data_IF_362256058726
#
_entry.id   IF_362256058726
#
_cell.length_a   1.000
_cell.length_b   1.000
_cell.length_c   1.000
_cell.angle_alpha   90.00
_cell.angle_beta   90.00
_cell.angle_gamma   90.00
#
_symmetry.space_group_name_H-M   'P 1'
#
loop_
_entity.id
_entity.type
_entity.pdbx_description
1 polymer ?
#
# COMPACT_ATOMS: atom_id res chain seq x y z
N UNK A 1 9.19 -9.69 -2.42
CA UNK A 1 8.98 -10.39 -3.94
C UNK A 1 10.27 -11.10 -4.39
N UNK A 2 11.32 -9.97 -3.76
CA UNK A 2 13.03 -11.04 -3.58
C UNK A 2 13.34 -11.70 -2.84
N UNK A 3 12.78 -12.16 -1.72
CA UNK A 3 12.86 -13.49 -0.73
C UNK A 3 12.12 -14.37 -0.95
N UNK A 4 10.79 -14.66 -1.49
CA UNK A 4 10.49 -15.43 -2.48
C UNK A 4 11.00 -15.97 -3.51
N UNK A 5 11.93 -15.63 -4.40
CA UNK A 5 12.14 -15.60 -5.82
C UNK A 5 13.48 -16.52 -5.34
N UNK A 6 14.21 -15.85 -4.38
CA UNK A 6 15.57 -16.56 -3.55
C UNK A 6 15.03 -17.91 -3.13
N UNK A 7 13.82 -17.82 -2.22
CA UNK A 7 13.58 -19.11 -1.65
C UNK A 7 13.11 -20.28 -2.71
N UNK A 8 12.42 -19.76 -4.03
CA UNK A 8 11.53 -20.66 -4.70
C UNK A 8 12.81 -21.19 -5.52
N UNK A 9 14.20 -20.25 -5.63
CA UNK A 9 15.18 -21.00 -6.47
C UNK A 9 15.84 -22.22 -5.90
N UNK A 10 15.89 -22.05 -3.96
CA UNK A 10 16.48 -22.66 -3.45
C UNK A 10 15.98 -24.26 -3.47
N UNK A 11 14.21 -24.23 -3.31
CA UNK A 11 13.29 -25.36 -3.12
C UNK A 11 13.77 -26.20 -4.63
N UNK A 12 13.87 -25.04 -5.57
CA UNK A 12 14.12 -25.77 -7.06
C UNK A 12 15.25 -26.64 -7.06
N UNK A 13 16.44 -25.97 -6.81
CA UNK A 13 17.99 -26.50 -6.47
C UNK A 13 17.98 -27.80 -5.94
N UNK A 14 17.22 -27.65 -4.78
CA UNK A 14 17.22 -29.00 -3.91
C UNK A 14 15.97 -29.97 -4.45
N UNK A 15 15.23 -29.62 -4.92
CA UNK A 15 14.20 -31.38 -5.56
C UNK A 15 14.73 -30.99 -6.32
N UNK A 16 15.42 -30.68 -7.67
CA UNK A 16 16.25 -30.97 -8.80
C UNK A 16 17.34 -32.31 -8.06
N UNK A 17 17.91 -32.13 -7.54
CA UNK A 17 18.50 -32.58 -6.30
C UNK A 17 18.64 -34.19 -6.21
N UNK A 18 17.51 -34.34 -5.68
CA UNK A 18 16.14 -35.30 -5.58
C UNK A 18 15.23 -35.68 -6.46
N UNK A 19 15.61 -35.94 -8.22
CA UNK A 19 14.83 -36.30 -8.38
C UNK A 19 14.24 -37.94 -8.26
N UNK A 20 12.94 -38.13 -8.69
CA UNK A 20 12.02 -39.22 -8.36
C UNK A 20 12.43 -40.40 -9.54
N UNK A 21 12.63 -42.12 -9.56
CA UNK A 21 12.37 -42.65 -10.23
C UNK A 21 11.68 -42.74 -11.85
N UNK A 22 12.32 -42.05 -12.80
CA UNK A 22 11.49 -41.96 -13.73
C UNK A 22 10.20 -43.11 -14.66
N UNK A 23 10.90 -44.51 -13.56
CA UNK A 23 9.75 -45.56 -14.28
C UNK A 23 8.57 -45.71 -12.95
N UNK A 24 8.78 -45.16 -11.90
CA UNK A 24 8.01 -45.37 -10.80
C UNK A 24 6.99 -43.68 -11.13
N UNK A 25 5.52 -44.51 -11.32
CA UNK A 25 4.49 -42.85 -10.97
C UNK A 25 4.10 -42.62 -9.47
N UNK A 26 4.15 -43.32 -8.85
CA UNK A 26 4.53 -43.24 -6.89
C UNK A 26 5.08 -42.32 -6.86
N UNK A 27 6.17 -42.44 -7.00
CA UNK A 27 7.53 -41.44 -6.39
C UNK A 27 7.75 -40.37 -7.45
N UNK A 28 6.81 -39.96 -8.58
CA UNK A 28 6.61 -38.68 -9.28
C UNK A 28 5.66 -38.27 -8.67
N UNK A 29 4.79 -38.74 -8.33
CA UNK A 29 3.52 -38.02 -7.70
C UNK A 29 3.63 -37.45 -6.14
N UNK A 30 4.53 -38.35 -5.59
CA UNK A 30 4.65 -38.03 -3.92
C UNK A 30 5.73 -37.22 -4.14
N UNK A 31 7.01 -36.51 -5.05
CA UNK A 31 7.60 -36.04 -5.25
C UNK A 31 6.83 -34.56 -5.98
N UNK A 32 5.73 -34.77 -6.36
CA UNK A 32 5.76 -33.27 -6.96
C UNK A 32 4.51 -32.50 -6.11
N UNK A 33 3.60 -33.31 -5.24
CA UNK A 33 3.01 -32.73 -4.17
C UNK A 33 4.48 -32.18 -3.13
N UNK A 34 5.13 -32.75 -2.56
CA UNK A 34 5.95 -32.45 -1.68
C UNK A 34 6.81 -30.69 -2.16
N UNK A 35 7.15 -30.63 -3.18
CA UNK A 35 7.21 -29.69 -4.58
C UNK A 35 6.49 -28.32 -4.50
N UNK A 36 5.63 -28.90 -4.90
CA UNK A 36 3.80 -27.79 -4.60
C UNK A 36 3.82 -27.61 -2.72
N UNK A 37 3.81 -28.49 -2.14
CA UNK A 37 3.55 -28.14 -0.94
C UNK A 37 4.80 -27.02 -0.49
N UNK A 38 6.19 -27.33 -0.75
CA UNK A 38 7.36 -26.38 -0.54
C UNK A 38 7.30 -25.15 -1.13
N UNK A 39 6.51 -25.08 -2.10
CA UNK A 39 6.35 -23.92 -2.83
C UNK A 39 5.01 -22.74 -2.14
N UNK A 40 4.02 -23.62 -2.26
CA UNK A 40 2.98 -23.28 -1.58
C UNK A 40 3.27 -22.55 0.09
N UNK A 41 4.13 -23.14 0.79
CA UNK A 41 4.69 -22.59 2.13
C UNK A 41 5.91 -21.49 2.10
N UNK A 42 6.65 -20.98 0.63
CA UNK A 42 7.38 -20.51 0.61
C UNK A 42 6.88 -18.95 0.09
N UNK A 43 5.42 -19.32 -0.54
CA UNK A 43 4.56 -18.26 -0.75
C UNK A 43 3.70 -17.69 -0.12
N UNK A 44 3.10 -18.93 0.94
CA UNK A 44 2.32 -18.26 1.97
C UNK A 44 3.09 -17.29 3.51
N UNK A 45 4.63 -17.27 3.64
CA UNK A 45 5.69 -16.90 4.20
C UNK A 45 5.78 -15.75 3.38
N UNK A 46 5.95 -15.77 2.37
CA UNK A 46 6.51 -14.29 1.42
C UNK A 46 5.08 -13.32 1.78
N UNK A 47 4.06 -13.76 1.38
CA UNK A 47 2.69 -12.92 1.71
C UNK A 47 2.25 -12.44 3.51
N UNK A 48 3.00 -13.83 4.52
CA UNK A 48 2.81 -13.37 6.02
C UNK A 48 3.99 -12.06 5.99
N UNK A 49 5.13 -12.21 5.24
CA UNK A 49 6.04 -11.12 5.84
C UNK A 49 5.78 -10.06 4.99
N UNK A 50 4.99 -9.44 4.21
CA UNK A 50 4.68 -8.21 3.09
C UNK A 50 3.37 -7.90 4.01
N UNK A 51 2.16 -8.92 4.63
CA UNK A 51 1.39 -8.35 5.50
C UNK A 51 2.04 -7.57 6.86
N UNK A 52 3.29 -8.14 7.48
CA UNK A 52 3.69 -7.66 8.62
C UNK A 52 4.53 -6.46 8.43
N UNK A 53 4.81 -6.45 7.21
CA UNK A 53 5.39 -4.89 6.91
C UNK A 53 4.40 -4.34 7.10
N UNK A 54 2.91 -4.24 6.06
CA UNK A 54 2.07 -3.26 5.77
C UNK A 54 1.64 -3.30 7.07
N UNK A 55 1.45 -4.18 8.36
CA UNK A 55 0.66 -3.81 9.66
C UNK A 55 1.88 -2.72 10.38
N UNK A 56 3.05 -2.67 10.13
CA UNK A 56 4.31 -1.93 11.09
C UNK A 56 3.91 -0.53 10.47
N UNK A 57 3.92 -0.31 9.25
CA UNK A 57 3.76 0.86 8.90
C UNK A 57 1.99 1.62 8.89
N UNK A 58 1.09 0.49 8.74
CA UNK A 58 -0.36 1.30 9.33
C UNK A 58 -0.37 2.32 10.41
N UNK A 59 -0.15 2.26 11.37
CA UNK A 59 -0.49 3.72 12.09
C UNK A 59 0.27 4.79 11.74
N UNK A 60 1.60 5.11 11.04
CA UNK A 60 2.04 5.99 10.66
C UNK A 60 1.50 6.46 9.64
N UNK A 61 0.52 5.72 8.58
CA UNK A 61 -0.38 6.16 7.36
C UNK A 61 -1.49 6.76 8.65
N UNK A 62 -2.21 6.19 9.46
CA UNK A 62 -3.01 6.44 9.56
C UNK A 62 -3.02 7.88 10.11
N UNK A 63 -1.87 7.86 10.95
CA UNK A 63 -1.73 9.27 11.58
C UNK A 63 -1.51 10.67 10.94
N UNK A 64 -0.61 10.15 9.41
CA UNK A 64 -0.07 11.10 8.32
C UNK A 64 -1.47 11.36 7.96
N UNK A 65 -2.72 10.40 7.63
CA UNK A 65 -3.86 11.30 7.19
C UNK A 65 -4.57 11.89 7.86
N UNK A 66 -4.66 11.52 9.19
CA UNK A 66 -5.44 12.36 9.67
C UNK A 66 -5.19 13.80 10.11
N UNK A 67 -3.35 13.87 9.95
CA UNK A 67 -3.03 15.52 10.22
C UNK A 67 -3.45 16.19 8.87
N UNK A 68 -3.34 15.56 7.74
CA UNK A 68 -3.95 16.33 6.44
C UNK A 68 -5.42 16.30 6.57
N UNK A 69 -6.12 15.44 6.95
CA UNK A 69 -7.67 15.83 7.20
C UNK A 69 -7.71 16.87 8.04
N UNK A 70 -7.57 16.87 9.21
CA UNK A 70 -7.24 18.02 10.32
C UNK A 70 -6.52 19.63 9.45
N UNK A 71 -5.82 19.58 9.02
CA UNK A 71 -4.97 20.20 8.07
C UNK A 71 -5.98 21.18 7.37
N UNK A 72 -6.91 20.42 6.38
CA UNK A 72 -7.67 20.61 5.30
C UNK A 72 -9.06 21.49 5.64
N UNK A 73 -9.30 20.57 7.40
CA UNK A 73 -10.25 21.02 8.08
C UNK A 73 -10.62 22.31 8.39
N UNK A 74 -9.22 22.41 8.96
CA UNK A 74 -8.77 23.78 9.89
C UNK A 74 -8.65 25.28 8.41
N UNK A 75 -7.92 24.43 7.34
CA UNK A 75 -7.67 25.77 5.89
C UNK A 75 -8.94 25.71 5.63
N UNK A 76 -10.27 25.07 5.35
CA UNK A 76 -11.59 25.24 4.89
C UNK A 76 -12.43 25.97 6.08
N UNK A 77 -12.15 26.18 7.50
CA UNK A 77 -12.69 26.62 8.62
C UNK A 77 -12.29 28.03 8.12
N UNK A 78 -11.19 28.27 8.44
CA UNK A 78 -10.51 29.70 7.29
C UNK A 78 -11.39 30.26 6.80
N UNK A 79 -11.26 29.91 5.39
CA UNK A 79 -11.71 30.12 4.25
C UNK A 79 -13.37 30.68 4.36
N UNK A 80 -14.46 29.48 5.08
CA UNK A 80 -15.58 30.16 4.91
C UNK A 80 -15.84 31.21 6.77
N UNK A 81 -14.90 31.26 7.73
CA UNK A 81 -14.86 32.43 8.30
C UNK A 81 -14.76 33.82 7.56
N UNK A 82 -13.88 33.75 6.45
CA UNK A 82 -13.39 34.70 5.90
C UNK A 82 -14.22 35.52 5.19
N UNK A 83 -15.46 34.56 4.47
CA UNK A 83 -16.56 35.27 3.30
C UNK A 83 -17.73 34.71 4.07
N UNK A 84 -17.81 34.27 5.56
CA UNK A 84 -18.94 34.09 6.37
C UNK A 84 -19.99 35.34 6.13
N UNK A 85 -21.19 35.65 5.87
CA UNK A 85 -22.35 36.54 6.02
C UNK A 85 -21.87 38.53 5.19
N UNK A 86 -20.68 37.96 4.12
CA UNK A 86 -20.51 38.83 3.42
C UNK A 86 -21.08 38.66 1.90
N UNK A 87 -21.61 40.06 1.57
CA UNK A 87 -22.08 39.99 0.15
C UNK A 87 -20.76 40.15 -0.23
N UNK A 88 -20.43 38.80 -1.52
CA UNK A 88 -19.32 39.40 -2.12
C UNK A 88 -19.72 39.69 -3.41
N UNK A 89 -18.85 40.67 -4.18
CA UNK A 89 -18.68 41.26 -5.52
C UNK A 89 -18.33 40.45 -6.30
N UNK A 90 -18.87 40.36 -7.70
CA UNK A 90 -18.41 39.15 -8.70
C UNK A 90 -16.76 39.04 -8.28
N UNK A 91 -15.55 39.45 -8.00
CA UNK A 91 -14.19 39.25 -8.17
C UNK A 91 -13.33 39.23 -6.77
N UNK A 92 -14.61 39.12 -5.65
CA UNK A 92 -14.32 38.23 -4.32
C UNK A 92 -15.05 36.96 -4.68
N UNK A 93 -16.31 36.71 -5.17
CA UNK A 93 -16.61 35.44 -5.83
C UNK A 93 -15.89 34.51 -6.57
N UNK A 94 -14.65 35.41 -7.80
CA UNK A 94 -13.77 34.66 -8.29
C UNK A 94 -12.94 34.11 -7.28
N UNK A 95 -12.33 35.40 -6.54
CA UNK A 95 -11.69 34.93 -5.52
C UNK A 95 -11.52 33.85 -4.46
N UNK A 96 -12.75 33.89 -4.15
CA UNK A 96 -13.29 32.71 -3.53
C UNK A 96 -13.53 31.33 -4.28
N UNK A 97 -13.73 30.98 -5.27
CA UNK A 97 -13.55 30.29 -6.28
C UNK A 97 -12.11 29.47 -6.53
N UNK A 98 -11.33 29.67 -6.53
CA UNK A 98 -9.81 30.14 -6.95
C UNK A 98 -9.23 29.54 -5.55
N UNK A 99 -9.40 30.43 -4.40
CA UNK A 99 -9.18 29.95 -3.08
C UNK A 99 -9.58 28.34 -2.61
N UNK A 100 -10.93 28.27 -3.05
CA UNK A 100 -11.35 26.68 -3.18
C UNK A 100 -11.01 25.44 -3.29
N UNK A 101 -10.87 25.96 -5.23
CA UNK A 101 -10.04 24.91 -5.91
C UNK A 101 -8.52 24.96 -5.34
N UNK A 102 -7.93 25.82 -4.85
CA UNK A 102 -6.45 25.30 -4.35
C UNK A 102 -6.16 24.48 -3.14
N UNK A 103 -7.31 24.86 -2.06
CA UNK A 103 -7.65 23.86 -0.89
C UNK A 103 -8.48 22.59 -1.38
N UNK A 104 -8.77 22.63 -2.30
CA UNK A 104 -9.29 20.94 -2.84
C UNK A 104 -7.97 20.14 -3.30
N UNK A 105 -7.08 21.01 -4.45
CA UNK A 105 -5.77 20.43 -4.66
C UNK A 105 -5.03 20.59 -3.52
N UNK A 106 -4.71 21.01 -2.57
CA UNK A 106 -3.85 21.13 -1.25
C UNK A 106 -4.16 19.86 -0.79
N UNK A 107 -5.50 19.89 -0.48
CA UNK A 107 -5.97 18.37 0.04
C UNK A 107 -5.85 17.23 -0.58
N UNK A 108 -5.96 16.80 -2.23
CA UNK A 108 -5.76 16.01 -2.77
C UNK A 108 -4.02 15.35 -2.32
N UNK A 109 -3.41 16.77 -2.76
CA UNK A 109 -1.86 16.58 -2.78
C UNK A 109 -1.50 16.03 -0.98
N UNK A 110 -1.60 16.17 -0.46
CA UNK A 110 -1.18 16.16 1.20
C UNK A 110 -1.67 14.68 1.72
N UNK A 111 -2.67 14.40 0.98
CA UNK A 111 -3.86 12.73 0.82
C UNK A 111 -2.92 11.74 0.33
N UNK A 112 -2.52 12.09 -1.16
CA UNK A 112 -1.20 10.81 -2.24
C UNK A 112 -0.33 11.03 -1.11
N UNK A 113 0.51 12.02 -0.17
CA UNK A 113 1.86 12.63 0.15
C UNK A 113 1.72 11.23 2.08
N UNK A 114 0.18 11.37 2.03
CA UNK A 114 0.15 11.01 3.18
C UNK A 114 -0.03 8.92 3.33
N UNK A 115 -0.29 9.06 2.16
CA UNK A 115 -0.74 7.52 1.67
C UNK A 115 1.17 6.94 1.06
N UNK A 116 1.78 7.65 0.82
CA UNK A 116 3.31 7.54 0.40
C UNK A 116 3.94 7.55 1.97
N UNK A 117 3.58 7.93 2.88
CA UNK A 117 4.44 8.20 4.03
C UNK A 117 5.01 6.90 4.91
N UNK A 118 4.18 5.68 4.60
CA UNK A 118 5.21 4.70 4.81
C UNK A 118 5.49 3.32 4.10
N UNK A 119 6.13 3.75 2.52
CA UNK A 119 6.63 3.29 1.67
C UNK A 119 8.17 3.28 2.45
N UNK A 120 8.63 1.92 2.67
CA UNK A 120 10.07 1.73 2.66
C UNK A 120 10.89 2.16 1.57
#
# INVERSE_FOLDING_TARGET
MQHYDAESMRIQREFGQKLPNPDSTEQKQSWAKSLQSAMALAAKNAEACVAQANKATQPQRMAAQQGCAEQSHRAAEELARRYRGRTLTTAEQAAYRDEETQLLDARQACMVRALQAGKP
#
